data_IF_900398004970
#
_entry.id   IF_900398004970
#
_cell.length_a   1.000
_cell.length_b   1.000
_cell.length_c   1.000
_cell.angle_alpha   90.00
_cell.angle_beta   90.00
_cell.angle_gamma   90.00
#
_symmetry.space_group_name_H-M   'P 1'
#
loop_
_entity.id
_entity.type
_entity.pdbx_description
1 polymer ?
#
# COMPACT_ATOMS: atom_id res chain seq x y z
N UNK A 1 -29.86 1.01 -27.37
CA UNK A 1 -29.53 -0.28 -26.56
C UNK A 1 -28.33 0.06 -26.05
N UNK A 2 -27.09 1.01 -26.33
CA UNK A 2 -25.50 1.02 -26.32
C UNK A 2 -25.32 1.77 -24.47
N UNK A 3 -25.94 2.93 -24.62
CA UNK A 3 -25.84 3.78 -23.74
C UNK A 3 -25.75 3.37 -21.59
N UNK A 4 -26.64 2.37 -21.70
CA UNK A 4 -27.22 2.14 -20.28
C UNK A 4 -25.96 0.84 -20.04
N UNK A 5 -25.42 -0.16 -21.07
CA UNK A 5 -24.84 -0.97 -20.60
C UNK A 5 -23.28 -0.29 -20.68
N UNK A 6 -23.18 0.32 -21.18
CA UNK A 6 -21.35 1.23 -20.90
C UNK A 6 -21.46 2.41 -19.55
N UNK A 7 -22.79 2.82 -19.06
CA UNK A 7 -22.98 3.50 -17.79
C UNK A 7 -22.91 2.31 -17.00
N UNK A 8 -23.09 1.24 -17.00
CA UNK A 8 -23.09 0.22 -16.16
C UNK A 8 -21.43 -0.44 -16.08
N UNK A 9 -20.79 -0.21 -16.77
CA UNK A 9 -19.79 -1.05 -16.91
C UNK A 9 -18.52 0.13 -16.29
N UNK A 10 -18.77 1.38 -16.37
CA UNK A 10 -17.85 2.52 -15.95
C UNK A 10 -18.46 2.60 -14.47
N UNK A 11 -19.42 2.37 -14.21
CA UNK A 11 -19.88 2.34 -12.64
C UNK A 11 -19.31 1.63 -11.93
N UNK A 12 -19.31 0.60 -12.57
CA UNK A 12 -18.40 -0.85 -12.07
C UNK A 12 -17.04 -0.38 -12.00
N UNK A 13 -16.42 -0.26 -13.16
CA UNK A 13 -15.15 0.27 -12.87
C UNK A 13 -15.02 1.07 -11.96
N UNK A 14 -15.76 1.87 -11.57
CA UNK A 14 -15.32 3.66 -10.47
C UNK A 14 -15.20 2.49 -9.49
N UNK A 15 -16.86 1.59 -9.08
CA UNK A 15 -16.59 1.04 -7.71
C UNK A 15 -15.17 -0.06 -7.81
N UNK A 16 -15.02 -0.93 -8.24
CA UNK A 16 -13.91 -1.50 -8.35
C UNK A 16 -12.14 -1.02 -8.12
N UNK A 17 -12.18 0.43 -8.67
CA UNK A 17 -10.89 1.29 -8.51
C UNK A 17 -11.50 2.16 -7.09
N UNK A 18 -12.50 2.65 -6.74
CA UNK A 18 -12.61 2.85 -5.27
C UNK A 18 -12.19 1.80 -4.18
N UNK A 19 -12.70 0.35 -4.11
CA UNK A 19 -12.54 -0.90 -3.47
C UNK A 19 -10.80 -0.90 -3.62
N UNK A 20 -9.87 -0.90 -4.76
CA UNK A 20 -9.15 -1.33 -4.59
C UNK A 20 -8.04 -0.18 -4.05
N UNK A 21 -8.23 1.10 -4.48
CA UNK A 21 -7.68 2.56 -3.04
C UNK A 21 -8.19 2.35 -2.16
N UNK A 22 -9.05 1.81 -1.62
CA UNK A 22 -9.23 1.61 -0.21
C UNK A 22 -8.66 0.29 0.59
N UNK A 23 -8.06 -0.51 -0.04
CA UNK A 23 -7.44 -1.35 0.09
C UNK A 23 -6.23 -1.53 0.43
N UNK A 24 -5.28 -0.41 -1.25
CA UNK A 24 -4.00 -0.05 -0.70
C UNK A 24 -3.55 0.50 0.14
N UNK A 25 -4.89 1.57 0.56
CA UNK A 25 -4.24 2.52 1.77
C UNK A 25 -4.41 1.90 3.17
N UNK A 26 -5.32 0.73 3.02
CA UNK A 26 -5.53 -0.10 4.42
C UNK A 26 -4.01 -1.02 4.85
N UNK A 27 -3.62 -1.70 3.44
CA UNK A 27 -2.59 -2.71 3.51
C UNK A 27 -0.72 -1.69 3.93
N UNK A 28 -1.10 -0.20 3.58
CA UNK A 28 -0.27 0.72 3.83
C UNK A 28 -0.51 1.07 5.82
N UNK A 29 -1.42 1.32 5.77
CA UNK A 29 -1.61 1.70 7.25
C UNK A 29 -1.29 0.19 7.88
N UNK A 30 -1.91 -0.73 8.01
CA UNK A 30 -1.23 -1.81 8.21
C UNK A 30 0.48 -2.54 8.33
N UNK A 31 0.77 -1.77 7.46
CA UNK A 31 2.14 -2.12 7.25
C UNK A 31 3.20 -0.97 7.97
N UNK A 32 2.48 0.11 8.26
CA UNK A 32 3.56 1.51 8.79
C UNK A 32 2.75 0.88 10.65
N UNK A 33 1.55 0.83 10.77
CA UNK A 33 1.29 0.08 12.54
C UNK A 33 2.00 -0.91 12.80
N UNK A 34 2.45 -2.40 12.00
CA UNK A 34 3.27 -3.11 12.21
C UNK A 34 5.14 -2.35 12.73
N UNK A 35 5.39 -1.52 11.87
CA UNK A 35 7.05 -0.82 11.62
C UNK A 35 6.75 -0.52 12.87
N UNK A 36 5.41 0.41 13.50
CA UNK A 36 5.75 1.50 14.58
C UNK A 36 5.58 0.19 15.50
N UNK A 37 5.05 -1.10 15.82
CA UNK A 37 4.97 -1.53 16.97
C UNK A 37 6.31 -2.23 17.37
N UNK A 38 6.98 -2.57 16.26
CA UNK A 38 8.44 -3.28 16.20
C UNK A 38 9.30 -2.00 17.09
N UNK A 39 9.36 -0.97 16.63
CA UNK A 39 9.83 -0.01 17.22
C UNK A 39 9.63 -0.04 18.60
N UNK A 40 8.25 0.56 18.77
CA UNK A 40 8.05 0.76 20.08
C UNK A 40 8.30 -0.49 21.46
N UNK A 41 8.41 -1.45 20.79
CA UNK A 41 8.94 -2.89 21.38
C UNK A 41 10.44 -2.79 21.48
N UNK A 42 11.09 -2.20 20.81
CA UNK A 42 12.30 -1.80 21.39
C UNK A 42 13.16 -0.61 21.70
N UNK A 43 12.20 0.38 21.71
CA UNK A 43 12.65 1.81 22.09
C UNK A 43 12.15 1.97 23.54
N UNK A 44 13.55 2.51 24.19
CA UNK A 44 13.07 2.34 25.72
C UNK A 44 12.55 4.21 25.74
N UNK A 45 13.06 5.19 25.17
CA UNK A 45 12.66 6.44 25.33
C UNK A 45 11.17 6.50 24.82
N UNK A 46 10.74 5.66 24.10
CA UNK A 46 9.45 6.12 23.52
C UNK A 46 8.03 6.13 24.43
N UNK A 47 7.79 5.35 25.55
CA UNK A 47 7.13 5.52 26.55
C UNK A 47 7.03 6.92 27.96
N UNK A 48 8.40 7.87 27.07
CA UNK A 48 8.84 8.99 28.12
C UNK A 48 7.91 9.98 28.13
N UNK A 49 7.23 10.32 29.21
CA UNK A 49 6.07 11.31 29.95
C UNK A 49 5.74 12.81 28.81
N UNK A 50 7.12 13.11 28.41
CA UNK A 50 6.69 14.52 26.81
C UNK A 50 7.14 13.63 25.90
N UNK A 51 6.87 12.14 24.85
CA UNK A 51 7.61 11.95 24.25
C UNK A 51 6.96 12.21 22.64
N UNK A 52 7.18 12.97 21.73
CA UNK A 52 6.07 12.94 20.70
C UNK A 52 5.97 11.79 19.69
N UNK A 53 6.99 10.90 20.30
CA UNK A 53 6.93 9.57 19.46
C UNK A 53 5.83 8.67 19.43
N UNK A 54 4.79 8.59 20.50
CA UNK A 54 3.29 7.60 20.03
C UNK A 54 2.58 8.53 19.70
N UNK A 55 2.59 9.85 19.33
CA UNK A 55 1.50 10.83 18.60
C UNK A 55 1.80 10.37 16.78
N UNK A 56 3.40 10.60 16.64
CA UNK A 56 3.97 10.54 15.13
C UNK A 56 3.88 9.22 14.76
N UNK A 57 3.84 8.36 15.54
CA UNK A 57 3.88 6.94 15.22
C UNK A 57 2.73 6.24 15.30
N UNK A 58 2.12 6.69 15.48
CA UNK A 58 0.47 6.16 15.69
C UNK A 58 -0.83 6.54 15.69
N UNK A 59 -0.83 7.99 15.40
CA UNK A 59 -1.74 9.28 14.41
C UNK A 59 -1.34 9.64 13.52
N UNK A 60 -0.23 10.29 13.44
CA UNK A 60 0.20 11.24 11.84
C UNK A 60 0.86 9.89 11.14
N UNK A 61 1.58 9.13 11.64
CA UNK A 61 1.87 8.33 10.67
C UNK A 61 1.24 6.84 10.19
N UNK A 62 0.25 6.59 10.29
CA UNK A 62 -0.52 6.09 9.38
C UNK A 62 -1.67 6.88 8.82
N UNK A 63 -1.95 8.33 8.71
CA UNK A 63 -2.77 8.97 8.15
C UNK A 63 -1.07 9.09 6.59
N UNK A 64 -0.36 9.62 6.90
CA UNK A 64 0.81 10.13 5.80
C UNK A 64 0.67 8.39 5.06
N UNK A 65 1.17 7.20 5.75
CA UNK A 65 1.63 6.20 5.26
C UNK A 65 0.45 5.69 4.12
N UNK A 66 -1.29 6.16 4.53
CA UNK A 66 -2.67 6.07 3.75
C UNK A 66 -2.16 7.09 2.41
N UNK A 67 -1.86 8.22 2.81
CA UNK A 67 -1.68 9.00 1.42
C UNK A 67 -0.38 8.91 0.67
N UNK A 68 0.59 8.63 1.30
CA UNK A 68 1.83 8.15 -0.12
C UNK A 68 1.43 6.76 0.12
N UNK A 69 2.11 5.35 0.71
CA UNK A 69 2.18 4.07 0.25
C UNK A 69 1.18 3.87 0.24
N UNK A 70 0.09 4.35 0.50
CA UNK A 70 -0.96 4.06 -0.23
C UNK A 70 -1.77 4.09 -1.79
N UNK A 71 -1.32 5.11 -1.90
CA UNK A 71 -1.23 5.64 -3.49
C UNK A 71 -0.13 5.15 -4.16
N UNK A 72 1.12 5.03 -3.69
CA UNK A 72 2.40 3.74 -4.38
C UNK A 72 1.55 2.45 -4.66
N UNK A 73 1.26 1.55 -3.53
CA UNK A 73 0.74 0.40 -3.82
C UNK A 73 -0.48 0.49 -5.18
N UNK A 74 -1.55 1.46 -4.83
CA UNK A 74 -2.82 0.96 -5.89
C UNK A 74 -1.85 1.69 -7.55
N UNK A 75 -1.11 2.65 -7.38
CA UNK A 75 -0.57 2.97 -8.50
C UNK A 75 0.65 1.43 -9.34
N UNK A 76 1.08 1.33 -8.34
CA UNK A 76 2.16 -0.08 -8.69
C UNK A 76 1.20 -1.24 -9.31
N UNK A 77 0.15 -1.51 -8.59
CA UNK A 77 -0.66 -2.70 -9.04
C UNK A 77 -1.33 -2.23 -10.43
N UNK A 78 -1.61 -1.19 -10.73
CA UNK A 78 -2.24 -0.92 -12.32
C UNK A 78 -0.65 -1.04 -13.35
N UNK A 79 0.06 -0.65 -12.90
CA UNK A 79 1.35 -0.91 -13.67
C UNK A 79 1.68 -1.97 -14.20
N UNK A 80 2.10 -3.00 -13.01
CA UNK A 80 2.23 -4.26 -12.61
C UNK A 80 0.69 -5.10 -13.91
N UNK A 81 -0.42 -4.77 -13.86
CA UNK A 81 -1.15 -5.12 -14.65
C UNK A 81 -1.17 -4.89 -15.59
N UNK A 82 -1.20 -3.72 -16.07
CA UNK A 82 -0.29 -3.36 -17.40
C UNK A 82 0.65 -4.09 -18.05
N UNK A 83 1.89 -3.66 -17.48
CA UNK A 83 3.05 -4.28 -18.02
C UNK A 83 2.95 -6.04 -18.26
N UNK A 84 1.94 -6.58 -17.08
CA UNK A 84 1.93 -8.12 -17.32
C UNK A 84 1.33 -8.60 -18.53
N UNK A 85 -0.05 -7.57 -18.48
CA UNK A 85 -1.35 -8.40 -19.84
C UNK A 85 -0.41 -7.89 -20.88
N UNK A 86 0.25 -6.81 -21.77
CA UNK A 86 1.07 -6.06 -22.52
C UNK A 86 1.78 -7.19 -23.29
N UNK A 87 2.77 -8.07 -22.40
CA UNK A 87 3.49 -9.37 -22.71
C UNK A 87 2.98 -10.29 -22.63
N UNK A 88 2.21 -10.93 -22.32
CA UNK A 88 1.46 -11.92 -22.26
C UNK A 88 0.25 -12.30 -22.90
N UNK A 89 -0.51 -11.14 -23.12
CA UNK A 89 -1.69 -11.20 -23.92
C UNK A 89 -1.93 -11.84 -25.53
N UNK A 90 -0.95 -12.05 -26.03
CA UNK A 90 -0.75 -12.56 -27.01
C UNK A 90 -0.31 -14.08 -27.30
N UNK A 91 0.24 -14.46 -25.94
CA UNK A 91 1.09 -16.02 -25.26
C UNK A 91 0.43 -16.62 -25.09
N UNK A 92 0.28 -16.43 -23.68
CA UNK A 92 -0.34 -17.10 -22.85
C UNK A 92 -1.10 -16.89 -21.54
N UNK A 93 -2.18 -15.97 -22.08
CA UNK A 93 -3.45 -15.04 -21.29
C UNK A 93 -4.18 -15.96 -20.38
N UNK A 94 -3.77 -16.88 -20.24
CA UNK A 94 -4.84 -17.97 -18.75
C UNK A 94 -3.44 -17.47 -17.80
N UNK A 95 -1.83 -16.93 -17.80
CA UNK A 95 -1.11 -17.06 -16.63
C UNK A 95 -1.01 -15.56 -16.22
N UNK A 96 -1.82 -14.60 -16.98
CA UNK A 96 -1.58 -12.91 -16.29
C UNK A 96 -1.92 -13.44 -14.66
N UNK A 97 -3.64 -13.68 -14.47
CA UNK A 97 -3.58 -13.52 -12.92
C UNK A 97 -3.22 -14.37 -12.05
N UNK A 98 -2.48 -15.01 -12.64
CA UNK A 98 -1.09 -15.84 -11.41
C UNK A 98 0.01 -14.76 -11.33
N UNK A 99 0.67 -14.51 -12.41
CA UNK A 99 1.95 -13.88 -12.42
C UNK A 99 1.48 -12.24 -11.76
N UNK A 100 0.36 -11.58 -12.06
CA UNK A 100 0.02 -10.01 -11.27
C UNK A 100 0.26 -10.08 -9.96
N UNK A 101 -0.54 -11.36 -9.36
CA UNK A 101 -0.61 -11.76 -8.10
C UNK A 101 1.23 -11.97 -7.13
N UNK A 102 1.90 -12.89 -8.01
CA UNK A 102 3.09 -13.26 -7.48
C UNK A 102 4.19 -11.99 -7.82
N UNK A 103 3.68 -11.01 -8.60
CA UNK A 103 4.72 -9.86 -8.86
C UNK A 103 4.38 -9.01 -7.74
N UNK A 104 2.87 -8.88 -7.49
CA UNK A 104 2.26 -7.74 -6.62
C UNK A 104 2.86 -8.21 -5.71
N UNK A 105 2.58 -9.52 -4.69
CA UNK A 105 3.37 -9.72 -3.67
C UNK A 105 4.90 -9.52 -3.25
N UNK A 106 5.40 -9.97 -4.24
CA UNK A 106 6.69 -9.61 -4.18
C UNK A 106 6.80 -7.82 -3.59
N UNK A 107 6.26 -7.20 -4.71
CA UNK A 107 6.36 -5.70 -4.26
C UNK A 107 5.85 -5.03 -3.02
N UNK A 108 4.76 -6.03 -2.39
CA UNK A 108 4.52 -5.56 -1.31
C UNK A 108 5.80 -5.67 -0.01
N UNK A 109 6.22 -7.33 -0.32
CA UNK A 109 7.80 -7.07 0.48
C UNK A 109 8.49 -6.08 0.99
N UNK A 110 8.36 -5.76 -0.65
CA UNK A 110 9.72 -4.82 -0.92
C UNK A 110 9.01 -3.55 -0.52
N UNK A 111 8.05 -2.80 -0.65
CA UNK A 111 7.40 -2.15 -0.07
C UNK A 111 7.40 -2.12 1.37
N UNK A 112 6.94 -3.05 2.49
CA UNK A 112 7.26 -3.32 3.72
C UNK A 112 8.52 -2.88 4.07
N UNK A 113 9.59 -3.46 4.01
CA UNK A 113 10.52 -2.90 3.86
C UNK A 113 11.02 -1.78 3.53
N UNK A 114 10.69 -0.93 3.01
CA UNK A 114 10.67 0.68 2.57
C UNK A 114 9.87 1.42 3.74
N UNK A 115 9.63 1.45 3.52
CA UNK A 115 8.13 1.68 5.27
C UNK A 115 8.68 1.17 6.27
N UNK A 116 9.76 0.24 6.81
CA UNK A 116 9.93 -0.47 8.07
C UNK A 116 11.37 0.54 8.13
N UNK A 117 12.30 0.75 6.70
CA UNK A 117 13.37 1.40 7.26
C UNK A 117 12.97 3.07 7.18
N UNK A 118 11.84 3.37 6.29
CA UNK A 118 11.76 4.67 6.34
C UNK A 118 11.15 4.84 8.18
N UNK A 119 10.22 4.00 9.15
CA UNK A 119 9.73 4.54 10.14
C UNK A 119 11.10 4.21 10.73
N UNK A 120 12.42 3.64 10.85
CA UNK A 120 13.41 3.45 11.83
C UNK A 120 14.12 4.86 11.41
N UNK A 121 14.73 5.98 10.14
CA UNK A 121 14.80 6.66 9.78
C UNK A 121 14.07 8.06 10.73
N UNK A 122 12.64 7.86 10.86
CA UNK A 122 11.93 8.72 11.26
C UNK A 122 12.38 9.07 12.80
N UNK A 123 12.50 7.36 13.32
CA UNK A 123 12.10 7.11 14.59
C UNK A 123 13.99 7.92 15.24
N UNK A 124 15.25 7.71 14.51
CA UNK A 124 16.49 8.72 14.59
C UNK A 124 15.84 10.40 14.72
N UNK A 125 15.43 10.36 13.81
CA UNK A 125 15.42 12.04 13.78
C UNK A 125 14.41 12.96 14.90
N UNK A 126 13.39 11.35 15.61
CA UNK A 126 13.16 11.95 16.76
C UNK A 126 13.33 11.64 18.37
N UNK A 127 14.84 11.46 18.38
CA UNK A 127 15.02 10.87 18.95
C UNK A 127 16.19 12.13 19.56
#
# INVERSE_FOLDING_TARGET
MSNIKERRQKAQQEIQDFKVRKNARIIAVLFWFASSMYIYSNDVGFADVYSWKPFVFFILGPIFSAIVFGNIIFYSQRLIEKVVIRILEASRPQLIPILVIIIFFCFLIALFLVIFEFAKILQYLLH
#
